data_IF_322882090995
#
_entry.id   IF_322882090995
#
_cell.length_a   1.000
_cell.length_b   1.000
_cell.length_c   1.000
_cell.angle_alpha   90.00
_cell.angle_beta   90.00
_cell.angle_gamma   90.00
#
_symmetry.space_group_name_H-M   'P 1'
#
loop_
_entity.id
_entity.type
_entity.pdbx_description
1 polymer ?
#
# COMPACT_ATOMS: atom_id res chain seq x y z
N UNK A 1 5.92 -19.60 31.00
CA UNK A 1 7.23 -18.26 30.41
C UNK A 1 6.98 -18.38 28.77
N UNK A 2 7.11 -19.60 28.35
CA UNK A 2 7.00 -19.63 26.91
C UNK A 2 5.55 -19.20 26.31
N UNK A 3 4.63 -19.88 26.73
CA UNK A 3 3.74 -19.94 26.40
C UNK A 3 3.23 -18.30 25.93
N UNK A 4 3.74 -17.44 27.12
CA UNK A 4 3.31 -16.01 26.60
C UNK A 4 4.33 -15.18 25.42
N UNK A 5 5.62 -15.79 25.26
CA UNK A 5 6.01 -15.17 24.13
C UNK A 5 5.62 -16.39 22.57
N UNK A 6 5.30 -17.21 22.66
CA UNK A 6 4.21 -17.68 21.43
C UNK A 6 2.88 -17.69 21.55
N UNK A 7 2.69 -16.98 22.53
CA UNK A 7 1.07 -16.17 22.09
C UNK A 7 1.53 -14.94 21.34
N UNK A 8 2.14 -13.95 21.77
CA UNK A 8 2.75 -12.64 21.49
C UNK A 8 3.60 -13.44 19.76
N UNK A 9 3.93 -13.95 19.57
CA UNK A 9 4.41 -14.28 18.58
C UNK A 9 3.42 -14.61 17.07
N UNK A 10 2.52 -15.67 18.06
CA UNK A 10 1.26 -15.86 17.42
C UNK A 10 0.42 -14.55 16.72
N UNK A 11 0.22 -13.75 17.88
CA UNK A 11 -0.54 -12.35 17.83
C UNK A 11 -0.42 -11.25 16.71
N UNK A 12 1.22 -11.48 16.83
CA UNK A 12 2.00 -10.72 15.70
C UNK A 12 1.94 -11.49 14.27
N UNK A 13 2.27 -12.31 14.24
CA UNK A 13 1.84 -13.29 12.63
C UNK A 13 0.46 -13.08 12.38
N UNK A 14 -1.02 -13.06 13.10
CA UNK A 14 -2.09 -13.44 12.34
C UNK A 14 -2.58 -12.29 12.09
N UNK A 15 -2.16 -11.25 12.32
CA UNK A 15 -2.57 -9.75 11.10
C UNK A 15 -1.76 -9.19 10.78
N UNK A 16 -1.64 -9.82 9.57
CA UNK A 16 -0.48 -9.68 8.03
C UNK A 16 -1.18 -7.48 7.99
N UNK A 17 -0.03 -7.48 8.69
CA UNK A 17 -0.29 -5.22 8.71
C UNK A 17 -1.43 -4.69 9.30
N UNK A 18 -2.20 -5.25 10.17
CA UNK A 18 -3.34 -4.65 10.86
C UNK A 18 -2.46 -4.05 11.90
N UNK A 19 -2.00 -4.96 12.39
CA UNK A 19 -1.53 -4.20 13.88
C UNK A 19 -0.42 -3.16 13.85
N UNK A 20 0.43 -3.01 12.64
CA UNK A 20 1.26 -2.14 12.21
C UNK A 20 1.10 -0.81 11.34
N UNK A 21 -0.81 -1.08 10.79
CA UNK A 21 -1.42 0.45 10.89
C UNK A 21 -1.94 0.76 11.97
N UNK A 22 -2.34 0.13 12.94
CA UNK A 22 -2.87 0.70 14.08
C UNK A 22 -2.29 0.90 15.56
N UNK A 23 -1.46 0.34 15.82
CA UNK A 23 -0.89 -0.42 16.90
C UNK A 23 0.32 0.09 17.25
N UNK A 24 1.80 0.08 15.67
CA UNK A 24 3.12 -0.18 15.67
C UNK A 24 3.51 1.91 15.60
N UNK A 25 4.48 2.03 16.37
CA UNK A 25 4.58 3.49 16.40
C UNK A 25 5.48 3.36 15.19
N UNK A 26 6.30 2.23 14.53
CA UNK A 26 7.25 2.12 13.65
C UNK A 26 6.54 2.07 11.92
N UNK A 27 5.40 2.36 11.68
CA UNK A 27 4.38 2.11 11.25
C UNK A 27 3.75 3.55 10.55
N UNK A 28 3.76 4.46 11.74
CA UNK A 28 3.40 5.57 11.90
C UNK A 28 4.56 6.47 11.62
N UNK A 29 6.10 6.22 12.11
CA UNK A 29 7.00 6.72 11.88
C UNK A 29 7.52 6.63 9.64
N UNK A 30 6.83 5.41 9.38
CA UNK A 30 6.93 5.18 7.77
C UNK A 30 5.70 5.91 7.04
N UNK A 31 4.43 5.93 7.79
CA UNK A 31 3.50 6.75 7.44
C UNK A 31 4.00 8.37 7.22
N UNK A 32 4.84 9.08 8.07
CA UNK A 32 5.03 10.19 7.86
C UNK A 32 6.27 10.49 6.98
N UNK A 33 7.07 9.49 7.43
CA UNK A 33 8.36 9.39 6.07
C UNK A 33 7.66 9.27 4.70
N UNK A 34 6.97 8.29 4.65
CA UNK A 34 6.03 8.12 2.86
C UNK A 34 5.44 9.27 2.58
N UNK A 35 5.00 10.20 3.23
CA UNK A 35 4.44 11.40 3.30
C UNK A 35 5.80 12.28 2.55
N UNK A 36 6.38 12.70 3.27
CA UNK A 36 7.64 13.04 2.59
C UNK A 36 8.80 12.33 1.48
N UNK A 37 8.49 11.13 1.38
CA UNK A 37 8.71 10.73 0.04
C UNK A 37 8.54 10.89 -1.02
N UNK A 38 9.53 11.39 -1.71
CA UNK A 38 9.94 11.41 -3.04
C UNK A 38 8.92 10.75 -4.41
N UNK A 39 9.14 9.87 -3.99
CA UNK A 39 8.43 8.63 -4.67
C UNK A 39 6.63 9.31 -4.70
N UNK A 40 6.09 8.63 -5.99
CA UNK A 40 5.09 8.69 -6.40
C UNK A 40 4.82 7.66 -7.00
N UNK A 41 3.57 7.34 -7.15
CA UNK A 41 2.81 6.18 -8.56
C UNK A 41 2.62 7.05 -9.56
N UNK A 42 2.61 6.95 -11.13
CA UNK A 42 1.74 7.40 -11.83
C UNK A 42 0.35 6.41 -12.09
N UNK A 43 -0.61 6.67 -12.48
CA UNK A 43 -1.60 5.75 -13.50
C UNK A 43 -1.82 6.87 -14.75
N UNK A 44 -1.32 5.48 -16.09
CA UNK A 44 -1.79 5.92 -17.39
C UNK A 44 -3.33 5.80 -17.32
N UNK A 45 -3.92 6.58 -17.60
CA UNK A 45 -5.75 6.77 -17.82
C UNK A 45 -6.00 5.96 -19.09
N UNK A 46 -4.68 5.61 -19.96
CA UNK A 46 -4.79 5.37 -21.74
C UNK A 46 -4.50 3.88 -21.51
N UNK A 47 -4.20 3.30 -20.87
CA UNK A 47 -3.61 2.12 -20.57
C UNK A 47 -4.22 1.20 -19.09
N UNK A 48 -5.26 2.48 -18.34
CA UNK A 48 -6.19 1.63 -17.08
C UNK A 48 -7.20 1.66 -17.85
N UNK A 49 -7.72 0.28 -17.70
CA UNK A 49 -9.58 0.59 -18.38
C UNK A 49 -10.15 1.54 -17.17
N UNK A 50 -10.42 2.65 -17.36
CA UNK A 50 -11.62 3.33 -16.89
C UNK A 50 -13.25 2.67 -16.42
N UNK A 51 -13.18 2.04 -15.25
CA UNK A 51 -14.62 1.25 -15.67
C UNK A 51 -14.94 0.05 -14.56
N UNK A 52 -14.33 -0.81 -14.09
CA UNK A 52 -14.38 -1.95 -13.40
C UNK A 52 -13.37 -2.93 -12.87
N UNK A 53 -12.13 -2.23 -13.28
CA UNK A 53 -11.05 -2.82 -12.27
C UNK A 53 -10.69 -2.09 -11.25
N UNK A 54 -10.95 -3.26 -10.01
CA UNK A 54 -10.90 -3.10 -8.38
C UNK A 54 -9.05 -4.02 -7.92
N UNK A 55 -8.45 -4.63 -9.11
CA UNK A 55 -6.85 -5.59 -8.70
C UNK A 55 -5.96 -4.26 -8.11
N UNK A 56 -5.63 -3.31 -8.43
CA UNK A 56 -5.29 -2.57 -7.68
C UNK A 56 -5.53 -2.48 -6.01
N UNK A 57 -6.95 -2.43 -5.86
CA UNK A 57 -7.31 -2.27 -5.12
C UNK A 57 -7.78 -3.23 -3.36
N UNK A 58 -7.95 -4.22 -4.21
CA UNK A 58 -7.81 -5.49 -3.45
C UNK A 58 -6.49 -6.19 -3.07
N UNK A 59 -5.12 -6.32 -4.16
CA UNK A 59 -3.98 -6.38 -4.28
C UNK A 59 -2.86 -5.36 -3.05
N UNK A 60 -3.96 -4.31 -2.68
CA UNK A 60 -3.20 -2.89 -1.57
C UNK A 60 -3.32 -3.77 -0.15
N UNK A 61 -2.29 -4.37 0.46
CA UNK A 61 -2.08 -4.79 1.56
C UNK A 61 -2.81 -3.38 3.23
N UNK A 62 -2.60 -2.43 2.00
CA UNK A 62 -3.05 -1.17 2.98
C UNK A 62 -4.27 -0.36 2.43
N UNK A 63 -5.21 -1.02 1.63
CA UNK A 63 -6.41 -0.90 1.37
C UNK A 63 -6.28 0.44 0.85
N UNK A 64 -5.41 1.11 0.27
CA UNK A 64 -5.51 2.82 -0.61
C UNK A 64 -6.54 2.54 -1.19
N UNK A 65 -7.33 3.69 -1.46
CA UNK A 65 -8.09 3.96 -2.33
C UNK A 65 -7.34 4.48 -3.82
N UNK A 66 -6.52 3.64 -4.42
CA UNK A 66 -5.82 4.29 -5.66
C UNK A 66 -6.45 4.59 -6.65
N UNK A 67 -8.05 3.99 -6.63
CA UNK A 67 -8.98 4.71 -8.11
C UNK A 67 -9.50 6.24 -7.51
N UNK A 68 -9.34 6.54 -6.79
CA UNK A 68 -9.87 8.21 -6.05
C UNK A 68 -8.56 9.08 -5.90
N UNK A 69 -7.30 8.68 -6.08
CA UNK A 69 -6.44 9.46 -6.42
C UNK A 69 -5.91 9.92 -7.49
N UNK A 70 -5.51 11.22 -7.81
CA UNK A 70 -4.79 11.81 -8.84
C UNK A 70 -4.41 10.88 -9.53
N UNK A 71 -4.00 10.67 -10.98
CA UNK A 71 -3.68 9.80 -12.19
C UNK A 71 -2.37 10.08 -12.13
N UNK A 72 -1.95 11.47 -12.31
CA UNK A 72 -0.26 12.15 -12.91
C UNK A 72 0.35 11.93 -11.38
N UNK A 73 0.16 12.48 -10.38
CA UNK A 73 0.94 11.80 -8.89
C UNK A 73 0.19 11.35 -7.81
N UNK A 74 -0.10 10.12 -7.44
CA UNK A 74 -0.31 9.59 -6.66
C UNK A 74 0.30 9.38 -5.54
N UNK A 75 0.40 9.72 -3.99
CA UNK A 75 1.25 9.22 -2.92
C UNK A 75 -0.21 9.33 -1.36
N UNK A 76 -0.63 8.15 -1.17
CA UNK A 76 -1.00 8.00 -0.08
C UNK A 76 0.12 7.68 0.97
N UNK A 77 -0.33 8.11 2.23
CA UNK A 77 0.92 8.52 3.90
C UNK A 77 0.78 6.81 3.78
N UNK A 78 -0.27 6.21 4.03
CA UNK A 78 -0.65 4.80 3.96
C UNK A 78 0.12 3.51 3.22
N UNK A 79 0.21 4.28 1.93
CA UNK A 79 1.34 3.74 0.67
C UNK A 79 2.75 3.43 1.49
N UNK A 80 3.45 1.96 1.27
CA UNK A 80 4.20 1.71 1.53
C UNK A 80 5.28 0.88 0.33
N UNK A 81 4.91 1.78 -0.70
CA UNK A 81 5.64 1.58 -1.88
C UNK A 81 6.12 -0.14 -2.51
N UNK A 82 5.06 -1.12 -1.53
CA UNK A 82 5.23 -2.41 -2.10
C UNK A 82 5.11 -2.96 -3.35
N UNK A 83 5.05 -2.17 -4.27
CA UNK A 83 4.29 -2.39 -5.92
C UNK A 83 3.48 -3.41 -6.20
N UNK A 84 3.10 -4.23 -5.07
CA UNK A 84 2.03 -4.86 -5.26
C UNK A 84 0.53 -4.58 -6.54
N UNK A 85 0.13 -3.12 -5.86
CA UNK A 85 -0.93 -2.91 -7.04
C UNK A 85 -0.11 -2.92 -8.86
N UNK A 86 1.39 -2.70 -8.90
CA UNK A 86 1.74 -2.52 -10.01
C UNK A 86 1.48 -3.99 -10.66
N UNK A 87 2.38 -4.93 -9.65
CA UNK A 87 2.16 -6.19 -10.10
C UNK A 87 0.83 -7.05 -10.16
N UNK A 88 0.00 -6.77 -9.78
CA UNK A 88 -1.54 -6.80 -10.04
C UNK A 88 -1.84 -6.81 -10.85
N UNK A 89 -1.77 -5.31 -11.58
CA UNK A 89 -2.12 -4.71 -12.86
C UNK A 89 -2.23 -5.48 -13.86
N UNK A 90 -2.95 -6.23 -14.70
CA UNK A 90 -2.85 -6.52 -16.18
C UNK A 90 -2.14 -5.93 -16.80
N UNK A 91 -2.88 -4.79 -16.71
CA UNK A 91 -2.60 -3.57 -18.18
C UNK A 91 -1.06 -3.16 -17.95
N UNK A 92 -1.04 -3.39 -16.69
CA UNK A 92 0.54 -2.49 -16.22
C UNK A 92 0.71 -0.84 -16.58
N UNK A 93 -0.03 -0.31 -16.15
CA UNK A 93 -1.10 0.75 -16.13
C UNK A 93 -0.15 2.09 -14.92
N UNK A 94 0.31 1.36 -14.01
CA UNK A 94 0.68 1.86 -12.93
C UNK A 94 2.40 2.09 -13.25
N UNK A 95 2.90 3.16 -13.03
CA UNK A 95 4.13 3.02 -12.71
C UNK A 95 4.77 4.20 -11.65
N UNK A 96 6.00 3.50 -11.19
CA UNK A 96 6.96 4.33 -10.12
C UNK A 96 6.98 6.25 -10.47
N UNK A 97 6.99 6.73 -10.34
CA UNK A 97 7.30 8.37 -10.80
C UNK A 97 7.96 8.84 -9.65
N UNK A 98 9.85 8.90 -10.09
CA UNK A 98 10.03 10.09 -9.39
C UNK A 98 10.12 11.11 -9.51
N UNK A 99 10.45 12.03 -8.96
CA UNK A 99 10.30 13.73 -9.16
C UNK A 99 11.81 13.95 -10.06
#
# INVERSE_FOLDING_TARGET
QFFIMAFVLVFAAFIPRGWCRYFCPHGAIMAVLNRFSFLGLRRDPVKCAKGGCRLCVSACPMRVPILDLPWEKFSDPECIYCMKCADACREKAIKLEYP
#
